data_IF_990546999288
#
_entry.id   IF_990546999288
#
_cell.length_a   1.000
_cell.length_b   1.000
_cell.length_c   1.000
_cell.angle_alpha   90.00
_cell.angle_beta   90.00
_cell.angle_gamma   90.00
#
_symmetry.space_group_name_H-M   'P 1'
#
loop_
_entity.id
_entity.type
_entity.pdbx_description
1 polymer ?
#
# COMPACT_ATOMS: atom_id res chain seq x y z
N UNK A 1 30.69 57.67 23.06
CA UNK A 1 29.83 58.02 23.53
C UNK A 1 28.56 57.46 22.20
N UNK A 2 27.99 56.30 23.04
CA UNK A 2 26.27 55.96 22.28
C UNK A 2 27.06 55.30 21.09
N UNK A 3 26.96 54.04 21.23
CA UNK A 3 26.41 52.93 20.73
C UNK A 3 25.47 52.17 20.42
N UNK A 4 24.62 52.55 19.25
CA UNK A 4 22.78 52.34 19.28
C UNK A 4 23.24 50.45 18.13
N UNK A 5 22.63 49.74 19.31
CA UNK A 5 22.88 48.45 19.07
C UNK A 5 21.25 48.83 17.79
N UNK A 6 20.83 47.75 17.09
CA UNK A 6 19.80 47.60 15.58
C UNK A 6 18.97 46.67 16.49
N UNK A 7 17.34 47.34 16.86
CA UNK A 7 16.41 46.82 17.36
C UNK A 7 15.71 45.43 16.86
N UNK A 8 16.06 44.41 16.82
CA UNK A 8 15.41 43.64 16.25
C UNK A 8 13.68 43.76 16.21
N UNK A 9 13.32 43.81 15.16
CA UNK A 9 11.43 44.03 14.65
C UNK A 9 11.08 42.67 14.92
N UNK A 10 10.47 42.24 16.23
CA UNK A 10 9.59 41.19 16.45
C UNK A 10 8.48 41.29 15.92
N UNK A 11 7.81 41.40 14.98
CA UNK A 11 6.62 41.30 14.27
C UNK A 11 6.01 40.25 15.29
N UNK A 12 4.82 40.78 16.14
CA UNK A 12 4.22 39.95 16.90
C UNK A 12 2.51 40.18 15.97
N UNK A 13 2.50 39.09 15.34
CA UNK A 13 1.27 38.62 14.90
C UNK A 13 0.31 38.23 15.47
N UNK A 14 -0.82 38.92 15.66
CA UNK A 14 -2.05 38.95 16.18
C UNK A 14 -2.50 38.77 15.81
N UNK A 15 -3.06 38.12 14.65
CA UNK A 15 -4.23 37.39 13.58
C UNK A 15 -4.41 35.95 14.82
N UNK A 16 -5.61 37.11 15.32
CA UNK A 16 -6.54 36.00 15.62
C UNK A 16 -7.85 36.00 14.81
N UNK A 17 -7.55 34.80 13.76
CA UNK A 17 -8.54 34.62 12.64
C UNK A 17 -9.34 33.80 13.74
N UNK A 18 -10.35 33.82 14.19
CA UNK A 18 -11.47 33.18 14.36
C UNK A 18 -11.89 32.06 13.44
N UNK A 19 -11.21 30.96 13.18
CA UNK A 19 -11.32 29.96 11.79
C UNK A 19 -11.93 29.10 12.38
N UNK A 20 -13.07 29.13 12.42
CA UNK A 20 -14.53 28.28 12.91
C UNK A 20 -13.03 27.22 12.19
N UNK A 21 -12.90 26.30 13.11
CA UNK A 21 -11.77 24.73 13.50
C UNK A 21 -13.69 24.03 12.99
N UNK A 22 -13.59 23.30 12.27
CA UNK A 22 -15.19 22.51 11.68
C UNK A 22 -14.62 21.54 12.82
N UNK A 23 -15.91 21.38 13.65
CA UNK A 23 -15.77 20.35 14.47
C UNK A 23 -15.99 19.14 13.53
N UNK A 24 -14.57 18.60 13.31
CA UNK A 24 -14.09 17.22 12.89
C UNK A 24 -14.89 16.24 14.39
N UNK A 25 -16.25 15.99 13.65
CA UNK A 25 -17.31 15.25 14.71
C UNK A 25 -15.45 13.96 15.19
N UNK A 26 -15.52 14.02 16.52
CA UNK A 26 -14.35 12.69 17.35
C UNK A 26 -15.33 11.84 17.44
N UNK A 27 -15.63 10.74 16.35
CA UNK A 27 -15.95 9.43 16.61
C UNK A 27 -15.18 8.46 17.49
N UNK A 28 -16.03 8.11 18.38
CA UNK A 28 -15.08 7.46 19.84
C UNK A 28 -14.01 6.79 19.32
N UNK A 29 -13.14 5.56 19.94
CA UNK A 29 -12.43 4.99 19.16
C UNK A 29 -12.92 3.24 18.92
N UNK A 30 -14.38 3.21 19.12
CA UNK A 30 -14.87 1.79 18.54
C UNK A 30 -15.74 2.40 17.27
N UNK A 31 -16.03 3.31 16.98
CA UNK A 31 -16.92 3.91 15.26
C UNK A 31 -15.46 3.83 14.56
N UNK A 32 -14.65 4.63 15.26
CA UNK A 32 -12.78 4.37 14.42
C UNK A 32 -12.12 3.41 13.77
N UNK A 33 -12.55 2.35 14.61
CA UNK A 33 -11.95 1.23 14.48
C UNK A 33 -12.83 0.30 13.41
N UNK A 34 -13.79 0.25 13.41
CA UNK A 34 -15.35 -0.08 12.23
C UNK A 34 -14.96 0.42 11.32
N UNK A 35 -15.26 2.06 10.97
CA UNK A 35 -14.64 2.78 9.72
C UNK A 35 -13.31 2.01 9.67
N UNK A 36 -12.64 1.97 9.86
CA UNK A 36 -11.45 1.63 9.62
C UNK A 36 -11.15 -0.01 9.08
N UNK A 37 -12.09 -0.61 9.64
CA UNK A 37 -12.60 -1.95 9.01
C UNK A 37 -13.03 -2.02 7.66
N UNK A 38 -13.98 -1.40 7.83
CA UNK A 38 -15.19 -0.94 6.27
C UNK A 38 -14.09 -0.57 5.12
N UNK A 39 -13.56 1.12 5.61
CA UNK A 39 -12.80 1.33 4.38
C UNK A 39 -11.49 0.26 3.78
N UNK A 40 -10.84 -0.22 4.89
CA UNK A 40 -9.88 -1.17 4.74
C UNK A 40 -10.32 -2.28 3.57
N UNK A 41 -11.36 -2.99 4.40
CA UNK A 41 -12.16 -4.03 3.21
C UNK A 41 -12.67 -4.17 1.92
N UNK A 42 -12.93 -2.98 1.86
CA UNK A 42 -13.92 -2.36 0.38
C UNK A 42 -12.75 -2.32 -0.22
N UNK A 43 -12.19 -0.97 0.40
CA UNK A 43 -10.74 -0.58 -0.87
C UNK A 43 -9.95 -1.25 -1.67
N UNK A 44 -10.05 -2.75 -1.14
CA UNK A 44 -9.30 -4.02 -1.72
C UNK A 44 -9.52 -5.29 -1.57
N UNK A 45 -10.63 -5.83 -1.48
CA UNK A 45 -10.78 -7.33 -1.51
C UNK A 45 -11.28 -7.55 -2.68
N UNK A 46 -11.62 -7.14 -4.14
CA UNK A 46 -11.60 -7.42 -5.31
C UNK A 46 -10.50 -7.63 -5.31
N UNK A 47 -9.81 -6.57 -5.23
CA UNK A 47 -7.88 -7.09 -5.77
C UNK A 47 -7.51 -8.00 -5.10
N UNK A 48 -7.97 -8.04 -4.17
CA UNK A 48 -7.19 -9.68 -3.01
C UNK A 48 -7.91 -10.92 -4.04
N UNK A 49 -9.49 -11.13 -4.34
CA UNK A 49 -9.45 -11.86 -4.98
C UNK A 49 -9.41 -12.25 -6.64
N UNK A 50 -9.16 -11.18 -7.09
CA UNK A 50 -8.13 -10.95 -8.86
C UNK A 50 -7.51 -11.95 -8.32
N UNK A 51 -6.86 -11.20 -7.53
CA UNK A 51 -4.57 -11.63 -7.36
C UNK A 51 -4.82 -13.20 -6.90
N UNK A 52 -5.65 -13.51 -5.81
CA UNK A 52 -6.17 -15.49 -6.10
C UNK A 52 -6.16 -16.22 -6.42
N UNK A 53 -7.39 -15.55 -7.70
CA UNK A 53 -7.70 -16.23 -9.09
C UNK A 53 -6.58 -16.26 -10.35
N UNK A 54 -5.96 -15.18 -10.01
CA UNK A 54 -4.95 -14.69 -11.51
C UNK A 54 -3.64 -15.68 -11.21
N UNK A 55 -3.32 -16.23 -9.62
CA UNK A 55 -2.55 -17.15 -9.63
C UNK A 55 -3.43 -18.88 -9.33
N UNK A 56 -4.24 -18.65 -10.30
CA UNK A 56 -4.65 -20.54 -10.00
C UNK A 56 -6.18 -20.63 -9.00
N UNK A 57 -6.52 -19.99 -8.25
CA UNK A 57 -7.63 -20.24 -7.16
C UNK A 57 -8.80 -20.25 -7.69
N UNK A 58 -9.28 -21.51 -7.58
CA UNK A 58 -10.64 -21.65 -7.63
C UNK A 58 -11.60 -20.22 -6.64
N UNK A 59 -12.73 -20.61 -7.43
CA UNK A 59 -13.72 -19.64 -6.54
C UNK A 59 -13.94 -19.56 -4.60
N UNK A 60 -13.91 -20.92 -4.15
CA UNK A 60 -14.03 -21.24 -3.09
C UNK A 60 -12.57 -21.53 -2.41
N UNK A 61 -11.51 -21.81 -2.90
CA UNK A 61 -10.14 -21.36 -2.47
C UNK A 61 -9.91 -19.66 -2.21
N UNK A 62 -10.13 -18.69 -3.24
CA UNK A 62 -10.65 -17.35 -3.03
C UNK A 62 -11.43 -16.99 -2.38
N UNK A 63 -12.56 -17.55 -2.27
CA UNK A 63 -13.42 -16.80 -0.85
C UNK A 63 -12.64 -17.49 0.46
N UNK A 64 -12.22 -18.36 0.87
CA UNK A 64 -11.24 -18.98 1.94
C UNK A 64 -9.86 -18.16 2.30
N UNK A 65 -9.40 -17.69 1.10
CA UNK A 65 -8.21 -16.87 1.69
C UNK A 65 -8.58 -15.42 1.82
N UNK A 66 -9.60 -14.93 1.14
CA UNK A 66 -10.19 -13.67 2.00
C UNK A 66 -10.71 -13.86 3.42
N UNK A 67 -11.23 -14.87 3.89
CA UNK A 67 -12.02 -15.36 5.16
C UNK A 67 -10.26 -15.41 5.56
N UNK A 68 -9.79 -16.21 6.01
CA UNK A 68 -8.32 -16.66 5.83
C UNK A 68 -7.45 -15.15 6.50
N UNK A 69 -7.14 -14.26 5.74
CA UNK A 69 -6.99 -13.09 5.52
C UNK A 69 -7.65 -12.08 6.71
N UNK A 70 -8.85 -12.24 6.71
CA UNK A 70 -9.77 -11.43 7.59
C UNK A 70 -9.65 -12.15 9.41
N UNK A 71 -9.04 -13.17 9.25
CA UNK A 71 -8.89 -13.87 10.80
C UNK A 71 -7.72 -13.62 11.18
N UNK A 72 -6.68 -13.42 9.98
CA UNK A 72 -5.77 -13.81 10.71
C UNK A 72 -5.01 -12.57 10.77
N UNK A 73 -5.61 -11.35 10.30
CA UNK A 73 -4.83 -10.04 10.41
C UNK A 73 -5.88 -9.78 11.61
N UNK A 74 -6.67 -9.71 11.96
CA UNK A 74 -7.43 -9.95 13.06
C UNK A 74 -7.12 -10.17 14.17
N UNK A 75 -6.76 -11.86 14.44
CA UNK A 75 -5.78 -12.43 15.39
C UNK A 75 -4.49 -11.63 15.82
N UNK A 76 -3.79 -11.35 14.63
CA UNK A 76 -2.80 -10.33 15.07
C UNK A 76 -3.28 -8.73 15.35
N UNK A 77 -4.24 -8.13 15.12
CA UNK A 77 -4.51 -6.85 15.62
C UNK A 77 -4.86 -6.92 17.09
N UNK A 78 -5.72 -7.86 17.74
CA UNK A 78 -6.14 -8.35 19.03
C UNK A 78 -4.88 -8.08 19.82
N UNK A 79 -3.82 -9.70 19.52
CA UNK A 79 -2.97 -10.01 19.88
C UNK A 79 -2.19 -8.54 20.50
N UNK A 80 -1.47 -7.56 19.34
CA UNK A 80 -0.68 -6.38 19.56
C UNK A 80 -1.18 -5.14 20.26
N UNK A 81 -2.77 -4.89 20.18
CA UNK A 81 -3.30 -4.06 20.25
C UNK A 81 -3.42 -4.31 21.94
N UNK A 82 -3.94 -5.56 22.39
CA UNK A 82 -3.95 -5.88 24.02
C UNK A 82 -2.78 -6.03 24.45
N UNK A 83 -1.79 -6.33 24.05
CA UNK A 83 -0.45 -5.90 24.62
C UNK A 83 -0.22 -5.17 24.84
N UNK A 84 -0.19 -4.53 23.98
CA UNK A 84 1.15 -3.39 24.13
C UNK A 84 0.24 -2.04 24.64
N UNK A 85 -1.37 -2.16 24.25
CA UNK A 85 -2.05 -0.93 24.16
C UNK A 85 -1.57 0.54 23.26
N UNK A 86 -1.36 -0.07 22.51
CA UNK A 86 -1.17 0.93 21.16
C UNK A 86 -2.21 0.66 20.33
N UNK A 87 -2.93 1.38 18.79
CA UNK A 87 -3.78 1.44 17.61
C UNK A 87 -2.75 0.89 16.72
N UNK A 88 -1.78 0.09 16.71
CA UNK A 88 -1.54 -1.03 15.53
C UNK A 88 -2.87 -1.86 15.04
N UNK A 89 -2.72 -1.44 13.34
CA UNK A 89 -3.87 -2.23 13.08
C UNK A 89 -2.95 -2.86 11.65
N UNK A 90 -3.01 -4.29 11.28
CA UNK A 90 -2.74 -5.13 10.43
C UNK A 90 -3.80 -4.77 9.13
N UNK A 91 -3.20 -5.33 8.23
CA UNK A 91 -4.26 -5.43 7.13
C UNK A 91 -3.72 -6.70 6.24
N UNK A 92 -4.27 -7.16 5.15
CA UNK A 92 -3.83 -7.68 3.70
C UNK A 92 -2.63 -6.95 2.98
N UNK A 93 -1.75 -7.57 2.43
CA UNK A 93 -1.01 -6.33 1.56
C UNK A 93 -2.09 -6.10 -0.09
N UNK A 94 -2.72 -5.33 0.09
CA UNK A 94 -3.43 -4.68 -0.94
C UNK A 94 -2.33 -4.72 -2.07
N UNK A 95 -0.81 -3.83 -2.45
CA UNK A 95 0.10 -4.51 -2.94
C UNK A 95 0.04 -5.32 -3.57
N UNK A 96 0.53 -6.43 -2.35
CA UNK A 96 0.77 -7.82 -2.52
C UNK A 96 -0.16 -8.41 -3.44
N UNK A 97 -2.03 -8.19 -2.91
CA UNK A 97 -2.75 -8.65 -4.04
C UNK A 97 -2.65 -7.90 -5.24
N UNK A 98 -2.47 -6.75 -5.30
CA UNK A 98 -2.13 -6.45 -7.24
C UNK A 98 -1.19 -6.79 -7.85
N UNK A 99 -0.06 -7.36 -7.13
CA UNK A 99 1.13 -8.02 -8.02
C UNK A 99 0.59 -9.23 -8.15
N UNK A 100 -0.41 -10.40 -7.10
CA UNK A 100 -0.82 -11.85 -7.95
C UNK A 100 -1.50 -10.95 -9.13
N UNK A 101 -2.28 -10.24 -8.97
CA UNK A 101 -3.86 -10.13 -9.79
C UNK A 101 -2.83 -9.66 -11.29
N UNK A 102 -1.89 -8.72 -11.55
CA UNK A 102 -0.97 -8.89 -12.43
C UNK A 102 0.06 -10.34 -12.93
N UNK A 103 0.17 -11.22 -12.32
CA UNK A 103 0.89 -12.47 -12.98
C UNK A 103 -0.31 -13.16 -13.79
N UNK A 104 0.28 -13.62 -14.55
CA UNK A 104 -0.05 -14.42 -15.83
C UNK A 104 0.07 -15.61 -15.39
N UNK A 105 -0.27 -16.20 -13.96
CA UNK A 105 -0.25 -17.24 -13.58
C UNK A 105 0.22 -17.74 -12.85
N UNK A 106 0.88 -18.91 -12.22
CA UNK A 106 2.22 -19.40 -11.26
C UNK A 106 2.63 -20.79 -12.24
N UNK A 107 4.08 -21.09 -12.40
CA UNK A 107 4.32 -22.14 -12.42
C UNK A 107 4.12 -23.03 -11.52
N UNK A 108 3.57 -24.69 -12.02
CA UNK A 108 2.87 -25.36 -11.00
C UNK A 108 1.41 -25.15 -10.01
N UNK A 109 0.78 -24.00 -10.70
CA UNK A 109 -0.68 -23.32 -10.40
C UNK A 109 -1.25 -23.39 -8.96
N UNK A 110 -2.23 -23.53 -8.57
CA UNK A 110 -2.37 -22.83 -7.29
C UNK A 110 -1.29 -23.28 -5.53
N UNK A 111 -1.16 -25.10 -5.82
CA UNK A 111 -0.61 -25.22 -4.54
C UNK A 111 0.80 -24.37 -4.84
N UNK A 112 1.88 -24.65 -6.46
CA UNK A 112 2.59 -23.83 -5.92
C UNK A 112 2.68 -22.11 -5.51
N UNK A 113 1.44 -21.47 -5.90
CA UNK A 113 1.04 -20.18 -5.01
C UNK A 113 0.89 -20.32 -3.70
N UNK A 114 0.15 -21.37 -3.18
CA UNK A 114 0.12 -21.33 -1.59
C UNK A 114 1.38 -21.64 -1.00
N UNK A 115 2.52 -22.35 -1.90
CA UNK A 115 3.81 -22.56 -1.23
C UNK A 115 4.70 -21.37 -0.95
N UNK A 116 4.30 -20.23 -2.21
CA UNK A 116 5.18 -18.95 -2.49
C UNK A 116 4.74 -17.81 -1.10
N UNK A 117 3.70 -17.98 -0.75
CA UNK A 117 2.51 -17.63 0.07
C UNK A 117 3.80 -17.74 1.58
N UNK A 118 3.79 -19.26 1.71
CA UNK A 118 4.46 -19.70 3.07
C UNK A 118 6.10 -18.90 2.64
N UNK A 119 6.45 -19.03 1.86
CA UNK A 119 7.99 -18.63 1.27
C UNK A 119 7.99 -17.00 1.92
N UNK A 120 7.05 -16.43 1.83
CA UNK A 120 6.68 -14.99 1.66
C UNK A 120 6.79 -14.80 3.44
N UNK A 121 6.09 -15.61 4.37
CA UNK A 121 5.49 -15.31 5.56
C UNK A 121 7.44 -16.17 6.37
N UNK A 122 7.62 -16.97 6.10
CA UNK A 122 9.13 -17.34 6.47
C UNK A 122 9.87 -16.10 6.23
N UNK A 123 10.40 -15.61 5.19
CA UNK A 123 11.28 -14.35 4.77
C UNK A 123 10.71 -13.05 5.65
N UNK A 124 9.52 -12.89 5.88
CA UNK A 124 9.02 -12.45 7.44
C UNK A 124 9.61 -12.61 8.48
N UNK A 125 9.70 -13.32 8.70
CA UNK A 125 9.45 -14.32 10.27
C UNK A 125 11.44 -14.77 10.48
N UNK A 126 12.12 -14.55 9.13
CA UNK A 126 13.47 -14.34 9.10
C UNK A 126 14.12 -13.02 9.15
N UNK A 127 13.47 -12.12 8.64
CA UNK A 127 13.58 -10.89 9.22
C UNK A 127 13.49 -10.03 10.33
N UNK A 128 12.40 -10.85 10.98
CA UNK A 128 12.07 -10.49 12.67
C UNK A 128 13.40 -11.29 13.17
N UNK A 129 14.08 -12.14 13.09
CA UNK A 129 14.29 -12.94 13.61
C UNK A 129 16.66 -12.37 13.13
N UNK A 130 16.73 -11.77 11.79
CA UNK A 130 17.80 -11.28 11.49
C UNK A 130 18.29 -9.71 11.17
N UNK A 131 17.94 -8.88 12.32
CA UNK A 131 17.69 -7.39 11.70
C UNK A 131 18.47 -6.66 10.61
N UNK A 132 19.65 -7.90 10.29
CA UNK A 132 20.62 -7.61 8.76
C UNK A 132 19.78 -7.35 7.48
N UNK A 133 18.56 -8.20 7.72
CA UNK A 133 17.78 -8.52 6.78
C UNK A 133 16.44 -7.25 6.55
N UNK A 134 16.08 -6.87 7.83
CA UNK A 134 15.60 -5.59 7.79
C UNK A 134 16.48 -4.46 7.24
N UNK A 135 17.71 -3.98 7.37
CA UNK A 135 18.65 -2.92 7.36
C UNK A 135 18.20 -2.89 5.71
N UNK A 136 18.62 -4.56 5.35
CA UNK A 136 18.75 -4.81 3.81
C UNK A 136 17.88 -4.47 2.95
N UNK A 137 16.43 -4.55 2.87
CA UNK A 137 15.08 -4.25 3.09
C UNK A 137 14.81 -2.61 2.93
N UNK A 138 14.95 -2.10 4.17
CA UNK A 138 15.27 -0.16 4.39
C UNK A 138 16.14 0.22 3.27
N UNK A 139 17.03 -0.36 2.85
CA UNK A 139 18.31 0.09 1.69
C UNK A 139 17.82 0.25 0.44
N UNK A 140 16.59 -0.89 0.12
CA UNK A 140 16.09 -1.01 -1.01
C UNK A 140 15.78 0.95 -1.53
N UNK A 141 16.04 1.94 -2.02
CA UNK A 141 15.26 3.00 -2.27
C UNK A 141 14.03 2.96 -2.86
N UNK A 142 13.38 4.10 -1.85
CA UNK A 142 11.46 4.06 -1.92
C UNK A 142 11.87 4.45 -3.37
N UNK A 143 12.24 4.96 -4.02
CA UNK A 143 11.66 5.77 -5.66
C UNK A 143 10.96 4.37 -6.42
N UNK A 144 12.18 3.14 -6.50
CA UNK A 144 12.18 1.62 -6.80
C UNK A 144 11.07 1.15 -6.42
N UNK A 145 10.99 1.03 -5.27
CA UNK A 145 9.57 -0.24 -4.59
C UNK A 145 8.56 0.13 -5.01
N UNK A 146 8.31 1.89 -4.83
CA UNK A 146 6.88 2.92 -5.37
C UNK A 146 7.10 2.54 -6.91
N UNK A 147 7.81 2.53 -7.70
CA UNK A 147 7.83 2.35 -9.27
C UNK A 147 7.00 1.06 -9.24
N UNK A 148 7.72 0.37 -9.10
CA UNK A 148 7.09 -1.38 -9.02
C UNK A 148 5.94 -1.77 -8.52
N UNK A 149 5.18 -1.31 -7.83
CA UNK A 149 4.04 -1.06 -7.21
C UNK A 149 3.15 -0.11 -8.27
N UNK A 150 3.63 1.02 -8.49
CA UNK A 150 3.10 1.83 -9.49
C UNK A 150 3.30 1.01 -10.76
N UNK A 151 3.47 0.68 -11.46
CA UNK A 151 3.55 -0.27 -12.45
C UNK A 151 2.81 -1.62 -12.19
N UNK A 152 2.70 -2.10 -11.44
CA UNK A 152 1.65 -3.83 -11.02
C UNK A 152 0.64 -2.73 -10.71
N UNK A 153 -0.13 -1.80 -9.98
CA UNK A 153 -1.30 -1.02 -10.20
C UNK A 153 -1.68 -0.59 -11.84
N UNK A 154 -0.92 -0.11 -12.15
CA UNK A 154 -1.75 0.50 -13.67
C UNK A 154 -1.86 -0.06 -14.73
N UNK A 155 -2.22 -1.56 -15.17
CA UNK A 155 -3.01 -2.38 -15.47
C UNK A 155 -4.54 -2.53 -14.89
N UNK A 156 -4.28 -2.11 -13.54
CA UNK A 156 -5.83 -2.73 -12.68
C UNK A 156 -5.97 -1.20 -12.61
N UNK A 157 -5.47 0.00 -12.72
CA UNK A 157 -6.19 1.57 -13.01
C UNK A 157 -6.91 2.03 -14.52
N UNK A 158 -6.26 0.84 -15.08
CA UNK A 158 -6.88 1.34 -16.36
C UNK A 158 -8.47 0.50 -16.78
N UNK A 159 -8.45 -0.83 -16.38
CA UNK A 159 -9.95 -1.69 -15.93
C UNK A 159 -10.93 -0.67 -15.65
N UNK A 160 -11.09 0.55 -15.28
CA UNK A 160 -12.64 1.07 -15.27
C UNK A 160 -12.47 1.79 -16.58
N UNK A 161 -11.75 2.09 -17.33
CA UNK A 161 -11.67 3.13 -18.72
C UNK A 161 -12.10 2.28 -19.86
N UNK A 162 -11.55 0.84 -19.54
CA UNK A 162 -11.02 -0.42 -20.74
C UNK A 162 -13.06 -0.75 -20.35
N UNK A 163 -13.65 -0.97 -19.46
CA UNK A 163 -14.22 -1.79 -18.98
C UNK A 163 -15.78 -1.09 -19.03
N UNK A 164 -15.65 0.46 -18.91
CA UNK A 164 -16.37 1.65 -19.43
C UNK A 164 -17.15 1.80 -20.76
N UNK A 165 -15.63 1.30 -21.86
CA UNK A 165 -15.99 0.91 -23.49
C UNK A 165 -16.71 -0.38 -23.63
N UNK A 166 -16.34 -1.33 -22.93
CA UNK A 166 -17.12 -2.53 -23.36
C UNK A 166 -18.34 -2.74 -22.64
N UNK A 167 -18.41 -2.60 -21.65
CA UNK A 167 -20.20 -2.88 -20.82
C UNK A 167 -20.62 -1.24 -20.40
N UNK A 168 -21.01 -0.28 -21.25
CA UNK A 168 -20.91 0.91 -20.34
C UNK A 168 -22.34 0.76 -19.47
N UNK A 169 -23.19 0.18 -19.75
CA UNK A 169 -24.84 0.05 -18.93
C UNK A 169 -24.44 -0.19 -17.57
N UNK A 170 -23.29 -1.20 -17.48
CA UNK A 170 -22.88 -1.75 -16.06
C UNK A 170 -21.97 -1.14 -15.76
N UNK A 171 -21.22 -0.26 -16.19
CA UNK A 171 -19.87 0.39 -15.95
C UNK A 171 -20.07 1.98 -15.44
N UNK A 172 -20.99 2.39 -16.35
CA UNK A 172 -21.73 3.66 -15.83
C UNK A 172 -22.08 4.20 -14.66
N UNK A 173 -22.47 3.72 -13.73
CA UNK A 173 -23.32 3.97 -12.61
C UNK A 173 -22.10 3.81 -11.28
N UNK A 174 -21.33 2.47 -11.87
CA UNK A 174 -20.12 2.45 -10.35
C UNK A 174 -19.22 4.10 -10.87
N UNK A 175 -18.63 3.97 -11.75
CA UNK A 175 -17.61 5.18 -12.54
C UNK A 175 -18.35 7.02 -11.88
N UNK A 176 -19.31 7.03 -12.34
CA UNK A 176 -20.49 7.94 -11.84
C UNK A 176 -21.11 7.99 -10.10
N UNK A 177 -21.14 6.64 -9.68
CA UNK A 177 -21.17 7.22 -8.49
C UNK A 177 -19.74 7.27 -7.27
N UNK A 178 -18.89 7.41 -7.81
CA UNK A 178 -17.36 7.09 -7.74
C UNK A 178 -17.05 8.87 -7.94
N UNK A 179 -17.31 9.37 -9.12
CA UNK A 179 -17.44 10.71 -9.43
C UNK A 179 -18.19 11.61 -8.60
N UNK A 180 -19.14 11.51 -8.34
CA UNK A 180 -20.09 12.04 -7.38
C UNK A 180 -19.70 12.46 -5.90
N UNK A 181 -19.35 10.99 -5.32
CA UNK A 181 -18.90 10.94 -4.56
C UNK A 181 -17.65 11.74 -4.02
N UNK A 182 -16.62 11.17 -4.63
CA UNK A 182 -15.29 12.10 -4.76
C UNK A 182 -15.82 13.78 -4.65
N UNK A 183 -16.51 14.26 -5.16
CA UNK A 183 -16.83 15.52 -5.08
C UNK A 183 -17.93 16.25 -3.89
N UNK A 184 -18.37 15.41 -2.94
CA UNK A 184 -19.15 15.34 -1.51
C UNK A 184 -19.04 15.22 -0.77
N UNK A 185 -18.40 13.51 -0.80
CA UNK A 185 -18.06 12.54 0.60
C UNK A 185 -16.85 12.03 -0.19
N UNK A 186 -15.62 12.82 -0.42
CA UNK A 186 -14.85 11.83 -1.04
C UNK A 186 -13.86 10.37 0.12
N UNK A 187 -14.18 10.69 1.28
CA UNK A 187 -13.73 9.13 2.07
C UNK A 187 -14.96 8.22 1.72
N UNK A 188 -16.44 8.18 1.35
CA UNK A 188 -17.19 7.34 0.79
C UNK A 188 -17.08 6.88 -0.73
N UNK A 189 -16.70 7.50 -1.42
CA UNK A 189 -16.32 7.89 -3.14
C UNK A 189 -15.92 6.01 -3.54
N UNK A 190 -14.93 5.35 -2.87
CA UNK A 190 -14.62 4.15 -2.69
C UNK A 190 -15.37 2.76 -2.10
N UNK A 191 -16.15 3.16 -0.90
CA UNK A 191 -17.21 2.24 -0.80
C UNK A 191 -18.70 2.52 -1.69
N UNK A 192 -18.91 3.46 -2.10
CA UNK A 192 -19.91 3.71 -2.77
C UNK A 192 -19.66 2.91 -4.02
N UNK A 193 -18.78 3.20 -4.32
CA UNK A 193 -18.56 2.80 -5.87
C UNK A 193 -18.58 1.13 -5.63
N UNK A 194 -18.00 0.90 -4.93
CA UNK A 194 -18.44 -1.13 -4.74
C UNK A 194 -19.44 -1.30 -4.44
N UNK A 195 -20.13 -0.26 -3.43
CA UNK A 195 -22.05 -0.59 -3.33
C UNK A 195 -22.66 -0.55 -4.80
N UNK A 196 -22.12 0.19 -5.43
CA UNK A 196 -22.73 0.67 -6.97
C UNK A 196 -22.48 -1.01 -7.15
N UNK A 197 -21.13 -1.05 -7.84
CA UNK A 197 -20.92 -2.18 -8.28
C UNK A 197 -21.50 -3.83 -7.51
N UNK A 198 -21.68 -3.93 -6.73
CA UNK A 198 -22.54 -5.26 -6.02
C UNK A 198 -24.16 -4.63 -6.25
N UNK A 199 -24.33 -4.00 -6.56
CA UNK A 199 -25.95 -3.84 -6.48
C UNK A 199 -26.30 -3.62 -8.22
N UNK A 200 -24.99 -3.62 -9.25
CA UNK A 200 -25.38 -3.91 -10.88
C UNK A 200 -25.42 -5.78 -10.23
N UNK A 201 -24.06 -5.75 -9.99
CA UNK A 201 -23.79 -7.61 -9.90
C UNK A 201 -25.11 -8.42 -9.25
N UNK A 202 -25.82 -7.81 -8.42
CA UNK A 202 -27.03 -8.32 -7.69
C UNK A 202 -28.54 -8.23 -8.69
N UNK A 203 -28.16 -7.57 -10.00
CA UNK A 203 -29.29 -7.35 -10.69
C UNK A 203 -29.40 -8.12 -11.52
N UNK A 204 -27.72 -8.14 -12.02
CA UNK A 204 -27.66 -9.17 -13.76
C UNK A 204 -27.22 -10.31 -13.17
N UNK A 205 -26.81 -10.62 -12.31
CA UNK A 205 -26.28 -11.72 -12.03
C UNK A 205 -26.94 -12.87 -11.44
N UNK A 206 -27.70 -13.87 -11.19
CA UNK A 206 -27.76 -15.30 -10.65
C UNK A 206 -26.69 -15.78 -9.86
N UNK A 207 -26.85 -15.83 -8.48
CA UNK A 207 -25.92 -16.45 -7.54
C UNK A 207 -27.03 -17.48 -6.67
N UNK A 208 -26.31 -18.75 -6.82
CA UNK A 208 -26.98 -19.80 -6.06
C UNK A 208 -26.03 -19.36 -4.66
N UNK A 209 -27.53 -19.58 -4.07
CA UNK A 209 -27.58 -19.59 -2.05
C UNK A 209 -26.23 -20.34 -1.21
N UNK A 210 -26.43 -21.86 -1.92
CA UNK A 210 -25.54 -22.42 -1.60
C UNK A 210 -23.72 -22.17 -1.59
N UNK A 211 -23.58 -21.02 -2.25
CA UNK A 211 -22.29 -20.64 -2.40
C UNK A 211 -21.89 -18.94 -1.69
N UNK A 212 -22.79 -19.39 -0.80
CA UNK A 212 -23.14 -17.89 0.09
C UNK A 212 -22.35 -18.14 1.63
N UNK A 213 -22.23 -19.85 2.07
CA UNK A 213 -21.53 -20.12 2.95
C UNK A 213 -20.42 -19.97 3.49
N UNK A 214 -19.71 -19.37 4.06
CA UNK A 214 -18.40 -19.81 3.94
C UNK A 214 -17.40 -21.14 4.60
N UNK A 215 -16.88 -21.18 3.62
CA UNK A 215 -15.68 -22.63 3.64
C UNK A 215 -14.23 -22.63 3.95
N UNK A 216 -13.92 -23.42 4.27
CA UNK A 216 -12.33 -23.37 4.38
C UNK A 216 -11.78 -24.30 3.46
N UNK A 217 -11.26 -24.43 2.64
CA UNK A 217 -10.50 -24.72 1.65
C UNK A 217 -9.04 -25.42 1.76
N UNK A 218 -8.52 -26.40 2.33
CA UNK A 218 -7.00 -26.51 2.40
C UNK A 218 -6.17 -27.02 0.96
N UNK A 219 -5.17 -26.05 0.96
CA UNK A 219 -3.97 -26.72 0.14
C UNK A 219 -2.98 -26.94 0.21
N UNK A 220 -2.52 -28.16 0.23
CA UNK A 220 -0.84 -28.43 0.11
C UNK A 220 -0.10 -27.60 -0.63
N UNK A 221 1.32 -26.70 0.20
CA UNK A 221 2.22 -26.25 -0.28
C UNK A 221 3.08 -26.89 -1.15
N UNK A 222 3.20 -26.71 -2.87
CA UNK A 222 4.33 -27.23 -3.51
C UNK A 222 5.01 -26.34 -3.99
N UNK A 223 6.46 -26.64 -3.25
CA UNK A 223 7.62 -26.06 -3.11
C UNK A 223 8.46 -25.93 -4.81
N UNK A 224 8.39 -24.71 -5.65
CA UNK A 224 8.76 -24.64 -6.49
C UNK A 224 10.22 -23.05 -6.56
N UNK A 225 10.99 -23.58 -7.17
CA UNK A 225 11.95 -22.33 -6.92
C UNK A 225 11.17 -21.11 -7.74
N UNK A 226 10.96 -21.29 -8.76
CA UNK A 226 10.17 -20.43 -9.81
C UNK A 226 9.23 -19.54 -9.09
N UNK A 227 8.32 -20.49 -8.75
CA UNK A 227 7.12 -19.68 -7.35
C UNK A 227 8.07 -18.60 -6.52
N UNK A 228 9.27 -19.32 -5.40
CA UNK A 228 9.98 -18.71 -4.59
C UNK A 228 10.56 -17.44 -5.15
N UNK A 229 11.08 -17.74 -6.19
CA UNK A 229 11.91 -15.88 -6.94
C UNK A 229 10.65 -15.41 -7.36
N UNK A 230 9.99 -16.09 -8.41
CA UNK A 230 8.63 -14.85 -9.30
C UNK A 230 7.43 -14.44 -8.66
N UNK A 231 7.15 -14.81 -7.45
CA UNK A 231 6.20 -14.68 -6.60
C UNK A 231 6.75 -14.60 -5.35
N UNK A 232 7.34 -15.40 -4.44
CA UNK A 232 7.39 -14.73 -2.87
C UNK A 232 8.38 -14.04 -2.98
N UNK A 233 9.29 -13.74 -3.52
CA UNK A 233 10.56 -12.59 -3.56
C UNK A 233 9.71 -11.21 -3.64
N UNK A 234 9.08 -10.98 -4.40
CA UNK A 234 8.62 -9.54 -4.92
C UNK A 234 7.34 -9.26 -3.79
N UNK A 235 6.56 -10.46 -3.29
CA UNK A 235 5.36 -10.22 -2.46
C UNK A 235 5.88 -9.53 -1.56
N UNK A 236 7.24 -10.33 -0.51
CA UNK A 236 7.79 -10.18 0.19
C UNK A 236 8.46 -8.35 0.06
N UNK A 237 9.26 -8.48 -1.16
CA UNK A 237 9.85 -7.11 -1.21
C UNK A 237 8.53 -5.81 -1.11
N UNK A 238 7.86 -6.02 -1.89
CA UNK A 238 6.66 -5.16 -1.78
C UNK A 238 5.81 -4.58 -0.55
N UNK A 239 5.15 -6.05 0.29
CA UNK A 239 4.64 -5.90 1.30
C UNK A 239 5.67 -5.22 2.50
N UNK A 240 7.26 -5.41 2.39
CA UNK A 240 8.07 -5.10 3.43
C UNK A 240 8.17 -3.23 3.09
N UNK A 241 8.25 -3.16 1.74
CA UNK A 241 8.57 -1.46 1.53
C UNK A 241 7.50 -1.07 1.46
N UNK A 242 6.52 -1.64 0.76
CA UNK A 242 5.21 -0.65 0.71
C UNK A 242 4.06 -0.56 1.66
N UNK A 243 4.30 -1.36 2.80
CA UNK A 243 3.24 -1.51 4.07
C UNK A 243 4.16 -1.80 5.04
N UNK A 244 5.22 -2.48 5.71
CA UNK A 244 5.67 -2.16 6.95
C UNK A 244 6.11 -1.38 7.32
N UNK A 245 7.21 -0.69 6.45
CA UNK A 245 8.07 0.27 6.79
C UNK A 245 7.17 1.69 6.80
N UNK A 246 6.60 1.67 5.71
CA UNK A 246 5.65 2.57 5.61
C UNK A 246 4.32 2.87 6.81
N UNK A 247 4.15 1.73 7.39
CA UNK A 247 3.05 1.80 8.35
C UNK A 247 4.04 1.87 9.46
N UNK A 248 5.17 1.55 10.23
CA UNK A 248 5.95 1.90 10.93
C UNK A 248 6.05 3.52 11.07
N UNK A 249 6.47 4.07 9.99
CA UNK A 249 6.63 5.61 9.53
C UNK A 249 5.27 5.98 10.44
N UNK A 250 3.89 5.58 9.68
CA UNK A 250 2.97 6.80 10.25
C UNK A 250 2.28 6.64 11.67
N UNK A 251 2.64 5.23 12.43
CA UNK A 251 2.72 5.54 13.89
C UNK A 251 3.27 6.03 14.96
N UNK A 252 4.71 6.53 13.95
CA UNK A 252 5.23 6.95 14.66
C UNK A 252 5.35 8.49 14.42
N UNK A 253 4.32 9.45 13.33
CA UNK A 253 3.82 10.32 13.32
C UNK A 253 2.43 10.61 14.18
N UNK A 254 1.98 9.60 14.80
CA UNK A 254 0.99 9.62 15.90
C UNK A 254 1.88 9.38 17.10
N UNK A 255 3.40 9.50 17.92
CA UNK A 255 4.04 9.35 18.20
C UNK A 255 3.52 8.11 19.22
N UNK A 256 3.58 7.02 18.68
CA UNK A 256 3.35 5.71 18.87
C UNK A 256 5.12 4.61 18.80
N UNK A 257 5.72 3.93 19.05
CA UNK A 257 6.78 2.93 19.03
C UNK A 257 5.74 1.75 18.75
N UNK A 258 6.17 0.76 17.50
CA UNK A 258 5.63 -0.04 16.88
C UNK A 258 6.33 -0.86 17.53
N UNK A 259 6.52 -2.52 18.30
CA UNK A 259 7.18 -3.23 18.34
C UNK A 259 7.61 -3.94 17.32
N UNK A 260 8.40 -3.66 16.31
CA UNK A 260 8.77 -3.90 14.99
C UNK A 260 9.04 -5.24 15.24
N UNK A 261 10.09 -5.90 15.76
CA UNK A 261 10.27 -7.28 16.11
C UNK A 261 9.19 -8.62 15.71
N UNK A 262 8.31 -8.27 16.99
CA UNK A 262 6.99 -8.61 17.24
C UNK A 262 5.97 -8.72 16.18
N UNK A 263 5.80 -7.88 15.66
CA UNK A 263 4.65 -7.03 14.60
C UNK A 263 4.99 -8.21 13.37
N UNK A 264 6.38 -8.34 12.99
CA UNK A 264 6.89 -9.19 12.35
C UNK A 264 7.08 -10.52 12.30
N UNK A 265 6.83 -10.98 13.93
CA UNK A 265 6.24 -12.30 14.19
C UNK A 265 5.25 -12.54 13.87
N UNK A 266 4.42 -11.71 14.49
CA UNK A 266 3.02 -11.93 14.06
C UNK A 266 2.11 -11.65 12.58
N UNK A 267 3.04 -10.94 11.96
CA UNK A 267 2.40 -11.07 10.67
C UNK A 267 2.98 -12.13 9.85
N UNK A 268 4.30 -12.44 10.25
CA UNK A 268 5.04 -13.75 9.58
C UNK A 268 4.24 -15.16 9.64
N UNK A 269 3.91 -15.11 10.74
CA UNK A 269 2.89 -16.66 11.86
C UNK A 269 1.52 -16.51 11.07
N UNK A 270 1.21 -15.46 10.87
CA UNK A 270 -0.30 -15.17 10.58
C UNK A 270 -0.06 -15.60 9.12
N UNK A 271 0.72 -15.20 8.40
CA UNK A 271 0.92 -15.47 6.22
C UNK A 271 1.14 -17.20 6.70
N UNK A 272 2.28 -17.67 7.65
CA UNK A 272 2.70 -19.12 7.21
C UNK A 272 1.38 -20.33 7.85
N UNK A 273 0.64 -19.37 8.37
CA UNK A 273 -0.75 -20.55 9.36
C UNK A 273 -1.75 -20.00 7.98
N UNK A 274 -1.81 -19.00 7.65
CA UNK A 274 -2.48 -18.79 6.32
C UNK A 274 -2.30 -19.21 5.28
N UNK A 275 -1.82 -19.42 4.96
CA UNK A 275 -1.38 -19.57 3.45
C UNK A 275 -1.77 -21.27 2.85
N UNK A 276 -1.95 -22.25 3.71
CA UNK A 276 -2.23 -23.37 3.10
C UNK A 276 -4.12 -23.17 3.14
N UNK A 277 -4.51 -22.25 3.77
CA UNK A 277 -6.19 -21.84 3.48
C UNK A 277 -6.09 -20.65 2.52
N UNK A 278 -5.09 -20.23 1.97
CA UNK A 278 -5.37 -19.24 0.49
C UNK A 278 -5.19 -17.93 1.58
N UNK A 279 -4.76 -17.91 2.15
CA UNK A 279 -3.94 -16.23 2.81
C UNK A 279 -2.57 -16.21 2.03
N UNK A 280 -2.68 -14.86 1.31
CA UNK A 280 -1.62 -14.64 0.54
C UNK A 280 -0.25 -14.12 1.43
N UNK A 281 -0.55 -12.65 2.72
CA UNK A 281 0.43 -11.93 3.28
C UNK A 281 -0.71 -11.05 3.70
N UNK A 282 -0.41 -10.61 5.47
CA UNK A 282 -0.89 -9.83 6.29
C UNK A 282 0.38 -9.17 6.39
N UNK A 283 0.23 -7.90 6.96
CA UNK A 283 1.37 -6.80 7.16
C UNK A 283 0.98 -5.49 8.01
N UNK A 284 1.76 -4.86 8.51
CA UNK A 284 1.40 -3.68 9.21
C UNK A 284 1.14 -2.72 8.06
N UNK A 285 -0.56 -2.40 8.80
CA UNK A 285 -1.23 -1.35 7.67
C UNK A 285 -0.83 0.07 8.21
N UNK A 286 -0.77 0.40 6.46
CA UNK A 286 0.41 1.83 6.12
C UNK A 286 -0.93 2.75 6.20
N UNK A 287 -1.99 2.64 5.49
CA UNK A 287 -3.24 3.91 5.17
C UNK A 287 -3.87 3.71 6.05
N UNK A 288 -4.54 3.04 6.94
CA UNK A 288 -5.74 2.61 7.67
C UNK A 288 -5.27 3.08 8.82
N UNK A 289 -3.82 2.82 9.43
CA UNK A 289 -2.95 2.88 10.64
C UNK A 289 -3.15 4.70 11.19
N UNK A 290 -3.73 5.46 10.39
CA UNK A 290 -3.66 6.62 10.63
C UNK A 290 -5.61 7.37 10.75
N UNK A 291 -5.99 6.24 10.49
CA UNK A 291 -7.92 6.16 11.42
C UNK A 291 -7.66 5.81 12.43
N UNK A 292 -7.00 4.49 13.24
CA UNK A 292 -7.24 4.47 14.28
C UNK A 292 -5.89 5.45 15.77
N UNK A 293 -4.67 5.79 14.73
CA UNK A 293 -3.69 6.27 15.83
C UNK A 293 -4.12 7.71 15.50
N UNK A 294 -4.59 8.14 14.81
CA UNK A 294 -5.33 9.71 14.74
C UNK A 294 -6.13 10.03 15.58
N UNK A 295 -6.29 11.26 15.27
CA UNK A 295 -7.06 12.28 16.48
C UNK A 295 -9.04 11.78 16.11
N UNK A 296 -9.06 10.96 14.82
CA UNK A 296 -9.97 10.62 14.62
C UNK A 296 -10.62 9.41 15.61
N UNK A 297 -9.59 8.87 16.08
CA UNK A 297 -10.23 7.96 16.67
C UNK A 297 -10.10 8.55 18.72
N UNK A 298 -10.09 9.72 18.48
CA UNK A 298 -10.49 10.39 19.90
C UNK A 298 -9.16 11.23 20.57
N UNK A 299 -9.50 12.16 21.26
CA UNK A 299 -8.37 13.10 22.11
C UNK A 299 -7.82 12.25 23.01
N UNK A 300 -8.29 11.32 23.83
CA UNK A 300 -6.95 10.42 24.34
C UNK A 300 -6.51 9.27 23.69
N UNK A 301 -5.05 9.55 23.65
CA UNK A 301 -3.91 8.50 23.13
C UNK A 301 -4.12 7.33 23.71
N UNK A 302 -3.97 7.41 24.88
CA UNK A 302 -4.33 5.96 25.89
C UNK A 302 -5.13 5.32 25.46
N UNK A 303 -6.42 5.42 24.82
CA UNK A 303 -7.83 4.65 24.63
C UNK A 303 -7.69 4.72 23.44
N UNK A 304 -7.23 5.38 22.23
CA UNK A 304 -7.22 4.64 20.38
C UNK A 304 -6.45 3.31 20.52
N UNK A 305 -6.46 2.26 21.28
CA UNK A 305 -5.85 0.64 21.16
C UNK A 305 -6.89 0.13 20.88
N UNK A 306 -8.40 1.31 21.63
CA UNK A 306 -9.55 0.09 21.69
C UNK A 306 -10.38 0.40 20.32
N UNK A 307 -9.49 1.54 19.00
CA UNK A 307 -9.77 1.33 17.94
C UNK A 307 -9.56 -0.09 16.88
N UNK A 308 -8.09 0.03 17.22
CA UNK A 308 -7.77 -1.49 16.62
C UNK A 308 -8.50 -2.50 17.12
N UNK A 309 -8.68 -2.42 18.41
CA UNK A 309 -9.62 -4.02 18.99
C UNK A 309 -11.34 -4.12 18.27
N UNK A 310 -11.77 -2.79 17.86
CA UNK A 310 -13.00 -2.72 17.32
C UNK A 310 -12.25 -3.02 15.90
N UNK A 311 -11.54 -2.24 15.29
CA UNK A 311 -11.66 -3.06 13.73
C UNK A 311 -11.10 -4.17 13.67
N UNK A 312 -10.39 -5.06 14.46
CA UNK A 312 -9.84 -6.73 15.07
C UNK A 312 -11.56 -7.30 14.70
N UNK A 313 -12.48 -7.06 15.58
CA UNK A 313 -13.76 -7.30 15.43
C UNK A 313 -14.62 -7.08 14.66
N UNK A 314 -14.58 -6.30 13.87
CA UNK A 314 -14.92 -5.57 12.35
C UNK A 314 -14.65 -6.75 10.65
N UNK A 315 -13.28 -7.18 11.46
CA UNK A 315 -12.93 -7.84 10.42
C UNK A 315 -13.81 -9.34 10.68
N UNK A 316 -13.12 -10.11 11.69
CA UNK A 316 -13.92 -11.35 12.03
C UNK A 316 -15.87 -10.89 11.81
N UNK A 317 -16.12 -10.20 11.63
CA UNK A 317 -17.53 -10.10 11.08
C UNK A 317 -17.22 -10.14 9.60
N UNK A 318 -16.69 -9.43 8.77
CA UNK A 318 -16.76 -9.17 7.71
C UNK A 318 -16.36 -10.63 6.59
N UNK A 319 -15.35 -11.36 7.91
CA UNK A 319 -15.05 -12.54 6.99
C UNK A 319 -15.88 -13.70 7.07
N UNK A 320 -17.52 -13.47 7.52
CA UNK A 320 -17.89 -14.48 7.06
C UNK A 320 -19.19 -13.77 6.18
N UNK A 321 -19.37 -12.57 5.60
CA UNK A 321 -19.49 -12.46 4.12
C UNK A 321 -18.14 -12.42 3.03
N UNK A 322 -17.32 -13.30 3.26
CA UNK A 322 -16.09 -13.88 2.36
C UNK A 322 -16.64 -14.88 1.15
N UNK A 323 -17.25 -15.42 1.39
CA UNK A 323 -18.16 -16.62 0.24
C UNK A 323 -19.24 -15.80 -0.14
N UNK A 324 -20.04 -14.92 0.01
CA UNK A 324 -21.20 -14.14 -0.49
C UNK A 324 -20.12 -13.03 -1.62
N UNK A 325 -18.98 -12.22 -0.99
CA UNK A 325 -18.35 -11.34 -1.81
C UNK A 325 -17.79 -12.33 -2.76
N UNK A 326 -17.21 -13.68 -2.72
CA UNK A 326 -16.57 -14.27 -3.74
C UNK A 326 -17.77 -15.20 -4.67
N UNK A 327 -18.16 -14.89 -4.55
CA UNK A 327 -19.76 -15.62 -5.65
C UNK A 327 -20.24 -14.37 -6.35
N UNK A 328 -20.30 -13.29 -6.03
CA UNK A 328 -20.70 -11.74 -6.34
C UNK A 328 -20.09 -11.12 -7.25
N UNK A 329 -18.53 -11.41 -6.82
CA UNK A 329 -17.08 -11.09 -7.73
C UNK A 329 -16.75 -11.84 -9.11
N UNK A 330 -17.61 -13.97 -8.87
CA UNK A 330 -17.22 -14.43 -9.64
C UNK A 330 -18.24 -14.48 -10.59
N UNK A 331 -19.43 -14.00 -10.24
CA UNK A 331 -20.98 -13.96 -10.90
C UNK A 331 -20.39 -12.79 -11.91
N UNK A 332 -20.03 -11.59 -11.70
CA UNK A 332 -19.77 -10.36 -12.12
C UNK A 332 -19.30 -10.52 -13.65
N UNK A 333 -20.19 -9.68 -14.45
CA UNK A 333 -19.69 -10.10 -16.00
C UNK A 333 -19.50 -8.26 -16.15
N UNK A 334 -19.27 -8.26 -17.32
CA UNK A 334 -18.36 -6.71 -18.10
C UNK A 334 -17.62 -6.16 -17.28
N UNK A 335 -16.38 -6.33 -16.52
CA UNK A 335 -16.05 -5.76 -16.31
C UNK A 335 -15.94 -5.19 -14.58
N UNK A 336 -17.53 -5.11 -14.10
CA UNK A 336 -18.06 -4.04 -13.37
C UNK A 336 -17.03 -4.17 -11.88
N UNK A 337 -16.85 -5.29 -11.64
CA UNK A 337 -15.62 -5.45 -10.25
C UNK A 337 -14.14 -4.79 -9.89
N UNK A 338 -13.82 -5.29 -11.87
CA UNK A 338 -12.15 -4.80 -11.94
C UNK A 338 -12.33 -3.31 -11.65
N UNK A 339 -13.40 -2.32 -12.93
CA UNK A 339 -13.91 -1.17 -12.42
C UNK A 339 -13.67 -0.09 -11.28
N UNK A 340 -14.36 -1.21 -10.11
CA UNK A 340 -14.58 -0.78 -9.25
C UNK A 340 -13.49 -0.57 -8.51
N UNK A 341 -12.55 -2.09 -8.31
CA UNK A 341 -11.16 -2.35 -8.17
C UNK A 341 -10.49 -1.35 -8.59
N UNK A 342 -10.43 -0.57 -9.88
CA UNK A 342 -9.48 0.06 -10.35
C UNK A 342 -9.56 1.59 -9.34
N UNK A 343 -10.70 1.96 -9.82
CA UNK A 343 -10.80 3.39 -8.80
C UNK A 343 -10.88 3.57 -7.63
N UNK A 344 -10.68 2.39 -6.77
CA UNK A 344 -10.50 2.07 -5.84
C UNK A 344 -8.81 2.17 -5.28
N UNK A 345 -7.67 1.87 -6.47
CA UNK A 345 -6.09 1.76 -6.05
C UNK A 345 -5.87 3.16 -6.70
N UNK A 346 -6.80 3.74 -7.46
CA UNK A 346 -6.15 5.10 -8.16
C UNK A 346 -5.20 6.21 -7.49
N UNK A 347 -5.91 6.00 -6.41
CA UNK A 347 -5.14 6.91 -4.98
C UNK A 347 -3.82 6.58 -5.14
N UNK A 348 -4.01 5.36 -4.78
CA UNK A 348 -2.60 5.09 -4.37
C UNK A 348 -1.44 4.72 -5.45
N UNK A 349 -1.70 4.03 -7.16
CA UNK A 349 -1.16 4.55 -7.80
C UNK A 349 -0.85 5.80 -8.08
N UNK A 350 -1.60 6.57 -7.96
CA UNK A 350 -1.17 8.34 -8.30
C UNK A 350 0.04 8.35 -7.38
N UNK A 351 0.15 8.39 -5.58
CA UNK A 351 1.27 8.56 -5.02
C UNK A 351 2.00 7.61 -5.57
N UNK A 352 1.40 6.32 -5.61
CA UNK A 352 3.59 5.98 -6.06
C UNK A 352 3.95 6.15 -7.17
N UNK A 353 3.39 6.25 -8.53
CA UNK A 353 4.21 7.43 -9.17
C UNK A 353 4.68 8.47 -8.84
N UNK A 354 4.01 9.16 -8.18
CA UNK A 354 5.04 11.10 -8.01
C UNK A 354 6.27 10.61 -7.11
N UNK A 355 5.50 9.52 -6.10
CA UNK A 355 7.24 9.47 -5.16
C UNK A 355 7.86 8.67 -6.16
N UNK A 356 7.64 7.73 -6.95
CA UNK A 356 8.93 6.99 -7.68
C UNK A 356 9.82 7.84 -8.93
N UNK A 357 8.81 8.82 -9.01
CA UNK A 357 9.24 10.16 -10.13
C UNK A 357 10.13 11.17 -9.65
N UNK A 358 9.60 11.37 -8.44
CA UNK A 358 10.25 12.74 -7.74
C UNK A 358 11.88 13.19 -7.81
N UNK A 359 12.63 12.34 -7.81
CA UNK A 359 13.89 12.51 -7.40
C UNK A 359 14.34 11.95 -9.35
N UNK A 360 14.85 13.41 -9.40
CA UNK A 360 15.74 13.75 -10.85
C UNK A 360 16.82 12.66 -10.96
N UNK A 361 17.92 12.34 -9.88
CA UNK A 361 18.53 10.80 -10.04
C UNK A 361 18.20 9.66 -10.01
N UNK A 362 17.09 9.48 -9.89
CA UNK A 362 16.89 8.42 -9.91
C UNK A 362 15.47 7.94 -10.72
N UNK A 363 14.96 9.18 -11.78
CA UNK A 363 14.04 9.23 -12.33
C UNK A 363 13.64 7.98 -13.39
N UNK A 364 15.21 7.87 -14.74
CA UNK A 364 15.46 7.02 -15.00
C UNK A 364 15.09 5.51 -15.33
N UNK A 365 16.13 5.30 -13.77
CA UNK A 365 16.13 3.42 -13.44
C UNK A 365 14.64 3.64 -12.64
N UNK A 366 13.73 4.31 -12.49
CA UNK A 366 11.97 4.12 -11.50
C UNK A 366 11.36 4.21 -12.68
N UNK A 367 11.52 4.74 -13.67
CA UNK A 367 10.78 4.57 -14.90
C UNK A 367 10.59 3.36 -15.62
N UNK A 368 11.86 2.74 -15.85
CA UNK A 368 12.38 1.32 -16.52
C UNK A 368 11.28 0.46 -15.35
N UNK A 369 11.77 0.31 -14.06
CA UNK A 369 11.10 -0.64 -13.23
C UNK A 369 9.64 -0.08 -13.44
N UNK A 370 8.75 1.00 -13.21
CA UNK A 370 7.79 1.08 -13.88
C UNK A 370 7.43 0.51 -14.92
N UNK A 371 7.91 0.82 -16.18
CA UNK A 371 7.32 0.19 -17.55
C UNK A 371 7.10 -1.64 -17.08
N UNK A 372 8.61 -2.16 -16.59
CA UNK A 372 8.69 -3.50 -17.20
C UNK A 372 7.60 -4.19 -15.83
N UNK A 373 7.23 -3.81 -14.67
CA UNK A 373 6.23 -3.98 -13.90
C UNK A 373 4.68 -4.11 -14.31
N UNK A 374 4.60 -2.60 -15.36
CA UNK A 374 3.57 -2.63 -16.01
C UNK A 374 3.02 -3.80 -17.17
N UNK A 375 4.47 -4.36 -17.50
CA UNK A 375 4.38 -5.02 -18.75
C UNK A 375 3.26 -6.41 -18.69
N UNK A 376 3.57 -6.93 -17.29
CA UNK A 376 3.08 -8.39 -17.51
C UNK A 376 4.03 -9.31 -18.03
N UNK A 377 4.98 -9.00 -18.52
CA UNK A 377 6.00 -10.20 -18.62
C UNK A 377 6.00 -11.08 -18.23
N UNK A 378 6.55 -12.21 -18.49
CA UNK A 378 6.82 -13.39 -17.19
C UNK A 378 8.06 -14.01 -18.28
N UNK A 379 9.40 -14.52 -17.61
CA UNK A 379 10.72 -14.78 -18.34
C UNK A 379 11.01 -16.08 -17.43
N UNK A 380 10.88 -17.11 -18.08
CA UNK A 380 11.57 -18.27 -17.29
C UNK A 380 10.88 -18.43 -16.10
N UNK A 381 9.43 -18.37 -16.34
CA UNK A 381 8.53 -18.50 -15.60
C UNK A 381 8.34 -17.72 -13.97
N UNK A 382 9.12 -16.35 -14.05
CA UNK A 382 8.99 -15.73 -13.53
C UNK A 382 8.49 -13.98 -14.18
N UNK A 383 7.65 -14.03 -12.89
CA UNK A 383 6.87 -12.26 -12.91
C UNK A 383 7.39 -11.36 -13.42
N UNK A 384 6.99 -10.33 -14.10
CA UNK A 384 7.63 -8.66 -13.85
C UNK A 384 7.81 -8.24 -13.26
N UNK A 385 7.15 -8.13 -11.76
CA UNK A 385 7.44 -7.71 -10.87
C UNK A 385 9.66 -7.83 -10.79
N UNK A 386 9.32 -9.37 -10.60
CA UNK A 386 11.18 -9.52 -10.36
C UNK A 386 11.87 -9.08 -11.42
N UNK A 387 11.96 -9.05 -12.66
CA UNK A 387 12.25 -8.51 -13.59
C UNK A 387 12.40 -7.20 -13.66
N UNK A 388 11.80 -6.38 -12.95
CA UNK A 388 11.34 -5.10 -12.73
C UNK A 388 12.14 -4.67 -11.91
N UNK A 389 12.57 -5.23 -10.70
CA UNK A 389 13.48 -4.58 -9.64
C UNK A 389 14.70 -5.00 -10.46
N UNK A 390 15.16 -5.89 -11.01
CA UNK A 390 16.00 -6.32 -11.29
C UNK A 390 16.74 -5.28 -12.50
N UNK A 391 16.21 -4.84 -13.38
CA UNK A 391 16.17 -4.06 -14.49
C UNK A 391 16.79 -2.36 -13.87
N UNK A 392 15.71 -1.94 -12.51
CA UNK A 392 16.20 -0.57 -12.34
C UNK A 392 16.94 -1.01 -11.30
N UNK A 393 17.68 -2.20 -10.43
CA UNK A 393 18.95 -2.07 -10.04
C UNK A 393 20.61 -2.05 -11.37
N UNK A 394 19.79 -2.85 -12.41
CA UNK A 394 20.93 -2.86 -12.94
C UNK A 394 21.26 -1.49 -13.74
N UNK A 395 20.08 -0.89 -14.36
CA UNK A 395 20.24 0.55 -14.93
C UNK A 395 20.70 1.46 -13.62
N UNK A 396 20.42 1.40 -12.65
CA UNK A 396 21.00 2.64 -11.98
C UNK A 396 22.42 2.60 -11.61
N UNK A 397 23.14 1.17 -11.85
CA UNK A 397 24.43 0.93 -11.54
C UNK A 397 25.34 1.07 -12.58
N UNK A 398 24.58 0.62 -13.90
CA UNK A 398 25.08 1.35 -15.00
C UNK A 398 25.11 3.05 -15.17
N UNK A 399 24.21 3.77 -14.97
CA UNK A 399 24.16 5.05 -14.73
C UNK A 399 25.55 5.55 -13.90
N UNK A 400 25.62 4.86 -12.43
CA UNK A 400 26.08 5.42 -11.69
C UNK A 400 27.83 5.44 -11.93
N UNK A 401 28.39 4.03 -12.59
CA UNK A 401 29.71 3.73 -13.35
C UNK A 401 29.78 4.65 -14.04
N UNK A 402 29.08 4.82 -15.23
CA UNK A 402 28.87 5.93 -16.46
C UNK A 402 29.55 7.10 -15.36
N UNK A 403 28.45 7.70 -14.72
CA UNK A 403 28.88 9.01 -13.78
C UNK A 403 29.97 8.91 -13.44
N UNK A 404 30.79 8.20 -12.87
CA UNK A 404 32.16 8.38 -12.16
C UNK A 404 33.25 8.73 -13.17
N UNK A 405 33.06 8.25 -14.29
CA UNK A 405 33.74 8.22 -15.69
C UNK A 405 33.93 9.79 -16.28
N UNK A 406 32.87 10.35 -15.77
CA UNK A 406 32.00 12.10 -16.26
C UNK A 406 32.31 12.45 -15.09
N UNK A 407 33.37 12.69 -14.06
CA UNK A 407 34.04 13.90 -13.14
C UNK A 407 33.82 14.92 -13.72
N UNK A 408 33.21 16.09 -13.55
CA UNK A 408 33.96 17.15 -14.78
C UNK A 408 35.19 17.91 -14.15
N UNK A 409 35.76 18.08 -14.84
CA UNK A 409 37.50 18.50 -14.73
C UNK A 409 36.61 19.81 -13.49
N UNK A 410 37.31 19.79 -12.55
CA UNK A 410 37.30 21.00 -11.16
C UNK A 410 37.64 22.34 -12.42
N UNK A 411 36.85 23.48 -12.50
CA UNK A 411 37.11 24.16 -13.08
C UNK A 411 37.98 25.11 -12.28
N UNK A 412 39.20 25.35 -12.10
CA UNK A 412 39.76 26.46 -11.66
C UNK A 412 39.55 27.23 -11.05
N UNK A 413 39.44 27.35 -9.74
CA UNK A 413 38.65 28.63 -8.88
C UNK A 413 39.53 29.69 -9.33
N UNK A 414 38.50 30.37 -9.88
CA UNK A 414 38.51 32.01 -10.00
C UNK A 414 39.07 32.29 -8.71
N UNK A 415 40.42 32.78 -8.95
CA UNK A 415 41.70 33.23 -7.79
C UNK A 415 40.72 34.51 -7.74
N UNK A 416 40.44 34.73 -6.51
CA UNK A 416 40.14 36.03 -6.06
C UNK A 416 40.36 37.73 -6.43
N UNK A 417 39.27 37.85 -7.16
CA UNK A 417 39.78 39.23 -7.65
C UNK A 417 39.51 40.26 -6.29
N UNK A 418 41.07 40.97 -5.90
CA UNK A 418 41.22 41.63 -4.82
C UNK A 418 40.60 43.02 -4.69
N UNK A 419 39.05 42.92 -3.97
CA UNK A 419 38.62 43.57 -3.40
C UNK A 419 39.24 45.24 -3.63
N UNK A 420 39.40 45.81 -4.88
CA UNK A 420 39.92 47.28 -4.62
C UNK A 420 39.44 48.01 -4.07
N UNK A 421 39.38 48.57 -2.80
CA UNK A 421 39.06 49.71 -1.99
C UNK A 421 39.18 51.01 -2.87
N UNK A 422 38.03 51.78 -3.42
CA UNK A 422 37.90 53.12 -3.64
C UNK A 422 38.86 54.06 -2.95
N UNK A 423 39.80 54.84 -3.97
CA UNK A 423 40.45 55.65 -2.93
C UNK A 423 39.10 57.11 -2.67
N UNK A 424 39.80 57.38 -1.03
CA UNK A 424 39.13 58.50 -0.50
C UNK A 424 39.50 59.36 -0.98
N UNK A 425 37.68 60.79 -0.98
CA UNK A 425 37.73 61.59 -1.44
C UNK A 425 38.98 62.81 -0.99
N UNK A 426 39.76 63.78 -1.33
CA UNK A 426 40.50 64.76 -0.56
C UNK A 426 39.73 66.02 0.10
N UNK A 427 40.79 65.84 1.50
CA UNK A 427 39.73 67.14 2.28
C UNK A 427 40.21 68.35 2.30
N UNK A 428 38.95 68.93 1.98
CA UNK A 428 38.99 70.57 1.54
C UNK A 428 39.22 71.05 3.26
N UNK A 429 40.66 71.58 3.06
CA UNK A 429 40.89 72.97 4.02
C UNK A 429 40.22 73.62 3.45
N UNK A 430 39.64 74.79 4.32
CA UNK A 430 39.74 76.22 4.71
C UNK A 430 38.51 76.24 6.11
#
# INVERSE_FOLDING_TARGET
MGTRSPRVFCIRNTLAGKGTMSRETTHGPVVAGMVTALVGFSSSFVVVLAGLTAVGARPAQAASGLLTLCVTQALGMLWLALRHRIPVTLAWSTPGAALLASASGVAGGWPAAVGAFTVTGLLILTTAAVPRLGDLVASIPPARAKAMLAGVLLPLCLAPVTALVDAPAEVAPVVLTWLLLLRVARRWAVPGALAAALGVVLVTADVATADLVPVLTWTTPHWTLSAAVGVALPLYVVTMASQNVPGTAVMTTFGYRVPWRETLVVTGLGTVAGAPTGGHTINLAAITAALTAGPAAGPDRSRRWVAAVSAAVSYLVLASSSAALAALVAAAAGGVMQAAAGLALLGTFGTAAAEALADPGEREPAAATLLVAASGITVAGVGAAFWALLVGLALRWFLRVGAGAYAPISQPTSTSVAQMSPPAPPSARS
#
